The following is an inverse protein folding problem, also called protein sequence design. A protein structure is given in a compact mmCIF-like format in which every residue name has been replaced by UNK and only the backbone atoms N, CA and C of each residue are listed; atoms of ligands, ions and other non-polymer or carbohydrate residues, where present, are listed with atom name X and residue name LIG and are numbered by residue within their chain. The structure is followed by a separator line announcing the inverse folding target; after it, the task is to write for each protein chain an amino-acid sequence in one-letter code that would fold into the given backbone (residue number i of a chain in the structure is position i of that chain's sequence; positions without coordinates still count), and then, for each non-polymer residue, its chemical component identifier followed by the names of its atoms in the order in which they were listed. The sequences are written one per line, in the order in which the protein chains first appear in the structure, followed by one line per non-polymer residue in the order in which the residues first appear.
data_IF_832715436167
#
_entry.id   IF_832715436167
#
_cell.length_a   1.000
_cell.length_b   1.000
_cell.length_c   1.000
_cell.angle_alpha   90.00
_cell.angle_beta   90.00
_cell.angle_gamma   90.00
#
_symmetry.space_group_name_H-M   'P 1'
#
loop_
_entity.id
_entity.type
_entity.pdbx_description
1 polymer ?
#
# COMPACT_ATOMS: atom_id res chain seq x y z
N UNK A 1 12.37 -6.41 4.56
CA UNK A 1 11.44 -4.84 3.80
C UNK A 1 12.26 -3.85 4.25
N UNK A 2 12.46 -3.78 5.82
CA UNK A 2 12.95 -2.60 6.46
C UNK A 2 14.75 -2.32 5.18
N UNK A 3 15.33 -2.78 4.99
CA UNK A 3 16.36 -2.89 4.20
C UNK A 3 16.19 -2.21 2.67
N UNK A 4 15.62 -2.73 1.92
CA UNK A 4 15.17 -1.61 0.96
C UNK A 4 14.31 -0.41 0.92
N UNK A 5 13.44 -0.03 2.14
CA UNK A 5 12.69 1.21 2.48
C UNK A 5 14.30 2.12 3.23
N UNK A 6 15.21 1.74 3.58
CA UNK A 6 16.85 2.34 3.93
C UNK A 6 17.23 2.99 2.86
N UNK A 7 17.60 2.11 1.89
CA UNK A 7 18.43 2.00 0.41
C UNK A 7 17.28 3.41 -0.16
N UNK A 8 16.12 3.49 -0.64
CA UNK A 8 15.29 4.41 -0.89
C UNK A 8 15.82 5.77 -0.16
N UNK A 9 15.20 5.75 0.78
CA UNK A 9 15.17 7.09 1.63
C UNK A 9 17.30 7.95 1.75
N UNK A 10 18.12 6.70 1.49
CA UNK A 10 19.37 6.96 1.49
C UNK A 10 19.44 7.66 -0.29
N UNK A 11 19.26 6.97 -1.18
CA UNK A 11 18.60 7.56 -2.33
C UNK A 11 18.16 8.65 -2.99
N UNK A 12 17.12 8.99 -1.51
CA UNK A 12 16.34 10.22 -1.99
C UNK A 12 14.93 9.34 -3.02
N UNK A 13 14.61 8.94 -3.31
CA UNK A 13 13.72 7.87 -3.98
C UNK A 13 12.21 8.11 -3.02
N UNK A 14 11.37 8.43 -3.89
CA UNK A 14 10.02 8.97 -3.47
C UNK A 14 9.36 7.59 -3.18
N UNK A 15 10.10 6.89 -2.99
CA UNK A 15 9.01 5.29 -2.66
C UNK A 15 8.65 4.98 -1.61
N UNK A 16 7.43 4.31 -1.32
CA UNK A 16 6.75 3.94 -0.19
C UNK A 16 6.46 2.61 0.04
N UNK A 17 7.01 2.19 1.27
CA UNK A 17 6.39 0.89 2.00
C UNK A 17 6.24 0.65 3.46
N UNK A 18 5.46 0.14 3.87
CA UNK A 18 5.65 0.00 5.19
C UNK A 18 5.31 -1.45 5.35
N UNK A 19 7.34 -1.55 6.17
CA UNK A 19 7.51 -3.20 6.54
C UNK A 19 6.20 -3.33 8.21
N UNK A 20 5.87 -4.32 8.46
CA UNK A 20 4.76 -4.63 9.80
C UNK A 20 5.45 -5.29 10.17
N UNK A 21 5.58 -5.74 11.50
CA UNK A 21 6.24 -6.25 12.82
C UNK A 21 5.89 -7.63 12.71
N UNK A 22 6.74 -8.71 12.49
CA UNK A 22 6.50 -10.04 12.83
C UNK A 22 7.03 -10.50 13.49
N UNK A 23 6.23 -11.44 14.78
CA UNK A 23 6.87 -12.08 15.94
C UNK A 23 6.70 -14.01 16.02
N UNK A 24 7.90 -14.63 15.85
CA UNK A 24 7.49 -15.54 16.04
C UNK A 24 7.78 -16.21 17.29
N UNK A 25 6.40 -16.70 17.75
CA UNK A 25 6.36 -17.60 19.42
C UNK A 25 6.69 -18.27 19.11
N UNK A 26 6.38 -19.53 18.26
CA UNK A 26 6.94 -21.09 18.19
C UNK A 26 6.55 -21.33 16.88
N UNK A 27 7.11 -22.50 16.03
CA UNK A 27 7.79 -22.96 14.57
C UNK A 27 6.25 -22.92 13.83
N UNK A 28 5.01 -23.17 14.51
CA UNK A 28 3.83 -23.43 14.26
C UNK A 28 2.84 -22.23 14.87
N UNK A 29 3.65 -21.00 15.33
CA UNK A 29 2.86 -19.71 16.05
C UNK A 29 3.51 -18.35 15.79
N UNK A 30 2.67 -17.85 15.20
CA UNK A 30 3.49 -16.37 14.96
C UNK A 30 2.46 -15.50 15.54
N UNK A 31 2.75 -13.65 15.62
CA UNK A 31 2.23 -12.86 15.67
C UNK A 31 2.09 -11.84 14.74
N UNK A 32 1.44 -10.98 14.08
CA UNK A 32 1.87 -10.13 13.05
C UNK A 32 1.12 -8.65 13.61
N UNK A 33 1.67 -7.89 13.35
CA UNK A 33 1.05 -6.69 13.44
C UNK A 33 -0.10 -6.06 12.29
N UNK A 34 -0.76 -6.08 13.02
CA UNK A 34 -2.01 -5.36 12.30
C UNK A 34 -1.60 -4.24 11.73
N UNK A 35 -2.07 -3.77 10.05
CA UNK A 35 -1.81 -1.98 9.61
C UNK A 35 -3.14 -1.54 9.79
N UNK A 36 -3.57 -0.46 11.16
CA UNK A 36 -4.28 0.31 11.12
C UNK A 36 -4.93 0.82 9.81
N UNK A 37 -6.16 1.76 10.17
CA UNK A 37 -6.94 2.11 9.04
C UNK A 37 -6.47 2.08 7.51
N UNK A 38 -6.37 0.78 7.33
CA UNK A 38 -6.81 -0.18 6.03
C UNK A 38 -7.35 -0.99 5.96
N UNK A 39 -8.05 -1.41 4.65
CA UNK A 39 -9.30 -2.01 4.18
C UNK A 39 -8.66 -2.26 2.66
N UNK A 40 -8.82 -3.91 2.67
CA UNK A 40 -8.51 -4.59 1.54
C UNK A 40 -9.23 -4.32 0.74
N UNK A 41 -8.56 -4.61 -0.50
CA UNK A 41 -9.08 -3.92 -1.69
C UNK A 41 -10.56 -4.80 -2.66
N UNK A 42 -10.26 -6.04 -1.89
CA UNK A 42 -11.25 -7.17 -2.04
C UNK A 42 -12.72 -6.46 -1.36
N UNK A 43 -12.77 -6.28 -0.17
CA UNK A 43 -13.46 -5.52 0.94
C UNK A 43 -13.88 -4.02 0.30
N UNK A 44 -12.91 -3.39 -0.01
CA UNK A 44 -13.87 -1.71 -1.37
C UNK A 44 -14.24 -2.04 -2.04
N UNK A 45 -14.20 -3.32 -2.93
CA UNK A 45 -14.91 -3.71 -4.26
C UNK A 45 -16.20 -4.12 -4.28
N UNK A 46 -16.53 -5.28 -2.76
CA UNK A 46 -17.03 -5.73 -2.59
C UNK A 46 -18.62 -4.90 -1.68
N UNK A 47 -18.11 -3.84 -0.93
CA UNK A 47 -18.79 -2.74 -0.37
C UNK A 47 -19.38 -1.78 -1.33
N UNK A 48 -18.72 -1.67 -2.17
CA UNK A 48 -18.64 0.15 -3.00
C UNK A 48 -19.24 -0.54 -4.28
N UNK A 49 -18.94 -1.65 -4.62
CA UNK A 49 -19.49 -1.97 -6.09
C UNK A 49 -18.64 -1.20 -7.05
N UNK A 50 -17.80 -0.07 -7.03
CA UNK A 50 -17.69 1.09 -7.85
C UNK A 50 -16.44 0.46 -8.15
N UNK A 51 -15.40 1.25 -9.40
CA UNK A 51 -14.01 1.34 -9.84
C UNK A 51 -13.18 2.23 -8.74
N UNK A 52 -12.22 1.56 -8.78
CA UNK A 52 -11.37 1.74 -7.49
C UNK A 52 -10.94 3.42 -7.80
N UNK A 53 -11.12 4.00 -9.04
CA UNK A 53 -10.68 5.36 -9.16
C UNK A 53 -11.70 5.83 -9.04
N UNK A 54 -13.42 5.82 -9.20
CA UNK A 54 -14.53 5.90 -8.39
C UNK A 54 -14.89 6.16 -6.93
N UNK A 55 -13.85 5.41 -6.37
CA UNK A 55 -13.77 4.56 -5.36
C UNK A 55 -12.90 5.69 -4.33
N UNK A 56 -11.39 6.23 -5.37
CA UNK A 56 -10.66 7.16 -4.57
C UNK A 56 -10.95 8.56 -5.34
N UNK A 57 -12.09 9.25 -6.15
CA UNK A 57 -12.75 10.52 -6.31
C UNK A 57 -13.77 10.62 -5.24
N UNK A 58 -14.79 9.90 -4.69
CA UNK A 58 -15.20 9.75 -3.92
C UNK A 58 -15.43 9.87 -2.42
N UNK A 59 -13.91 9.24 -1.86
CA UNK A 59 -13.00 9.75 -0.39
C UNK A 59 -12.32 10.46 -0.56
N UNK A 60 -11.56 11.11 -1.47
CA UNK A 60 -10.62 12.31 -1.58
C UNK A 60 -10.75 12.88 -2.65
N UNK A 61 -11.30 13.30 -3.39
CA UNK A 61 -11.63 13.89 -4.07
C UNK A 61 -12.67 15.14 -3.94
N UNK A 62 -13.42 14.85 -3.18
CA UNK A 62 -15.17 15.40 -2.77
C UNK A 62 -15.93 15.90 -4.18
N UNK A 63 -15.94 15.13 -5.18
CA UNK A 63 -16.22 14.73 -6.39
C UNK A 63 -15.84 15.67 -6.96
N UNK A 64 -14.73 15.92 -7.37
CA UNK A 64 -13.47 16.45 -8.16
C UNK A 64 -12.10 15.52 -8.64
N UNK A 65 -12.13 15.27 -9.71
CA UNK A 65 -10.94 14.69 -10.67
C UNK A 65 -9.60 15.74 -10.04
N UNK A 66 -9.65 17.29 -9.92
CA UNK A 66 -8.78 18.19 -9.80
C UNK A 66 -8.59 18.44 -8.30
N UNK A 67 -8.69 17.82 -7.91
CA UNK A 67 -8.91 18.03 -6.06
C UNK A 67 -7.29 17.55 -5.90
N UNK A 68 -6.77 18.23 -4.94
CA UNK A 68 -4.84 18.67 -4.49
C UNK A 68 -5.23 17.13 -3.58
N UNK A 69 -6.34 16.56 -2.70
CA UNK A 69 -6.23 15.45 -1.97
C UNK A 69 -6.34 14.44 -3.09
N UNK A 70 -7.26 14.18 -4.06
CA UNK A 70 -7.24 13.23 -4.81
C UNK A 70 -5.55 13.05 -5.26
N UNK A 71 -5.24 14.24 -5.62
CA UNK A 71 -3.68 14.28 -6.39
C UNK A 71 -2.10 13.85 -5.65
N UNK A 72 -2.84 13.84 -4.47
CA UNK A 72 -2.12 13.46 -2.82
C UNK A 72 -1.84 11.99 -3.08
N UNK A 73 -3.77 11.74 -2.99
CA UNK A 73 -4.00 10.02 -2.87
C UNK A 73 -3.28 9.27 -3.49
N UNK A 74 -3.38 9.45 -5.25
CA UNK A 74 -3.07 9.06 -6.72
C UNK A 74 -1.39 9.26 -6.51
N UNK A 75 -0.58 10.08 -5.96
CA UNK A 75 1.16 9.93 -5.83
C UNK A 75 1.13 9.09 -5.10
N UNK A 76 0.68 8.77 -3.72
CA UNK A 76 0.55 7.83 -2.84
C UNK A 76 0.60 6.93 -3.09
N UNK A 77 -0.71 6.33 -4.25
CA UNK A 77 -1.07 5.22 -4.82
C UNK A 77 0.27 4.98 -5.71
N UNK A 78 0.53 5.73 -6.69
CA UNK A 78 1.60 5.03 -7.63
C UNK A 78 3.08 4.95 -6.64
N UNK A 79 3.83 5.88 -5.96
CA UNK A 79 4.62 5.74 -4.99
C UNK A 79 4.42 4.54 -4.55
N UNK A 80 3.59 3.96 -3.62
CA UNK A 80 3.36 2.75 -3.31
C UNK A 80 3.39 1.22 -3.86
N UNK A 81 2.59 1.80 -4.64
CA UNK A 81 2.25 0.51 -6.05
C UNK A 81 4.13 0.60 -6.80
N UNK A 82 4.75 0.89 -6.89
CA UNK A 82 5.85 0.94 -7.46
C UNK A 82 6.89 0.09 -6.36
N UNK A 83 7.32 0.77 -5.45
CA UNK A 83 7.67 0.18 -4.48
C UNK A 83 7.41 -1.07 -4.12
N UNK A 84 5.79 -1.67 -3.82
CA UNK A 84 5.72 -2.82 -4.00
C UNK A 84 5.97 -3.42 -5.26
N UNK A 85 5.98 -3.75 -6.34
CA UNK A 85 6.45 -4.00 -7.80
C UNK A 85 7.46 -4.26 -7.46
N UNK A 86 8.49 -3.41 -7.41
CA UNK A 86 9.70 -4.06 -7.64
C UNK A 86 10.26 -4.93 -6.28
N UNK A 87 9.11 -4.83 -5.07
CA UNK A 87 9.45 -5.62 -3.80
C UNK A 87 9.05 -6.66 -4.34
N UNK A 88 8.06 -7.01 -4.88
CA UNK A 88 7.63 -8.66 -5.84
C UNK A 88 8.50 -9.37 -6.28
N UNK A 89 9.41 -8.74 -7.45
CA UNK A 89 9.97 -8.98 -8.21
C UNK A 89 11.24 -9.55 -8.12
N UNK A 90 11.86 -8.72 -7.00
CA UNK A 90 13.01 -9.06 -6.43
C UNK A 90 12.74 -10.27 -5.35
N UNK A 91 11.69 -10.66 -4.69
CA UNK A 91 11.37 -11.75 -3.34
C UNK A 91 11.12 -12.62 -3.78
N UNK A 92 10.38 -12.56 -5.25
CA UNK A 92 9.65 -13.44 -6.45
C UNK A 92 8.42 -13.94 -5.57
N UNK A 93 7.73 -12.82 -5.41
CA UNK A 93 6.25 -13.36 -4.55
C UNK A 93 5.71 -13.71 -5.46
N UNK A 94 4.94 -15.23 -5.23
CA UNK A 94 4.08 -15.92 -6.42
C UNK A 94 2.29 -15.86 -5.81
N UNK A 95 2.13 -15.41 -4.76
CA UNK A 95 0.68 -15.73 -4.24
C UNK A 95 0.20 -13.72 -4.08
N UNK A 96 -0.31 -13.40 -5.34
CA UNK A 96 -0.52 -12.15 -5.06
C UNK A 96 -2.02 -11.78 -6.06
#
# INVERSE_FOLDING_TARGET
LETLKSIWEQERVPLWLRPYAILSTSPDSGIIEPILNSVSLHQIKKHCQISLLEYFVREFGDGSMSSELFLLARKNFVHSCAAYSIVSYLMQVKDR
#
